data_IF_580779191994
#
_entry.id   IF_580779191994
#
_cell.length_a   1.000
_cell.length_b   1.000
_cell.length_c   1.000
_cell.angle_alpha   90.00
_cell.angle_beta   90.00
_cell.angle_gamma   90.00
#
_symmetry.space_group_name_H-M   'P 1'
#
loop_
_entity.id
_entity.type
_entity.pdbx_description
1 polymer ?
#
# COMPACT_ATOMS: atom_id res chain seq x y z
N UNK A 1 12.37 14.39 -14.34
CA UNK A 1 13.48 14.26 -14.96
C UNK A 1 14.30 13.42 -13.94
N UNK A 2 15.00 12.73 -14.65
CA UNK A 2 15.80 11.59 -13.58
C UNK A 2 17.27 12.38 -13.05
N UNK A 3 16.60 12.40 -11.67
CA UNK A 3 17.82 13.49 -10.80
C UNK A 3 19.38 12.61 -10.26
N UNK A 4 19.89 13.44 -10.04
CA UNK A 4 21.36 12.42 -9.15
C UNK A 4 21.47 14.00 -8.09
N UNK A 5 22.29 12.66 -7.45
CA UNK A 5 22.49 13.53 -5.66
C UNK A 5 22.83 12.53 -4.37
N UNK A 6 22.88 13.01 -3.76
CA UNK A 6 21.90 12.37 -2.38
C UNK A 6 21.10 12.38 -1.95
N UNK A 7 20.33 11.73 -1.33
CA UNK A 7 19.44 11.82 -1.30
C UNK A 7 18.39 13.54 -0.65
N UNK A 8 19.30 13.92 0.05
CA UNK A 8 18.77 15.49 0.72
C UNK A 8 18.69 16.29 -0.68
N UNK A 9 19.60 16.51 -1.59
CA UNK A 9 19.68 17.03 -2.61
C UNK A 9 18.30 16.61 -3.78
N UNK A 10 17.88 15.37 -3.61
CA UNK A 10 16.88 14.99 -4.92
C UNK A 10 15.38 15.03 -3.82
N UNK A 11 15.02 14.95 -2.54
CA UNK A 11 14.43 15.42 -1.36
C UNK A 11 13.18 16.53 -2.14
N UNK A 12 14.34 17.59 -2.44
CA UNK A 12 14.02 19.07 -2.37
C UNK A 12 12.80 19.65 -3.59
N UNK A 13 11.30 19.96 -2.87
CA UNK A 13 10.49 20.13 -3.67
C UNK A 13 9.30 18.61 -3.82
N UNK A 14 9.71 17.65 -3.06
CA UNK A 14 8.98 16.29 -3.54
C UNK A 14 7.78 16.51 -2.77
N UNK A 15 6.98 16.07 -3.54
CA UNK A 15 5.63 15.65 -3.18
C UNK A 15 5.26 14.29 -2.05
N UNK A 16 6.16 13.24 -2.39
CA UNK A 16 5.95 12.22 -1.91
C UNK A 16 7.40 11.70 -1.37
N UNK A 17 7.25 11.12 -0.58
CA UNK A 17 9.15 9.93 -0.14
C UNK A 17 8.16 8.83 0.36
N UNK A 18 9.24 7.49 -0.33
CA UNK A 18 8.90 6.16 0.06
C UNK A 18 10.50 6.19 0.61
N UNK A 19 10.61 5.39 1.93
CA UNK A 19 11.61 5.01 2.43
C UNK A 19 11.08 3.09 2.40
N UNK A 20 12.12 2.38 1.80
CA UNK A 20 12.40 0.62 1.90
C UNK A 20 13.30 0.89 2.46
N UNK A 21 14.69 1.54 3.18
CA UNK A 21 15.97 1.10 2.69
C UNK A 21 16.47 1.22 4.16
N UNK A 22 16.89 2.14 5.31
CA UNK A 22 18.13 2.15 6.34
C UNK A 22 17.68 3.41 7.31
N UNK A 23 17.51 3.26 8.49
CA UNK A 23 17.32 4.26 9.74
C UNK A 23 17.63 5.62 9.11
N UNK A 24 17.35 6.40 9.44
CA UNK A 24 17.94 8.07 9.99
C UNK A 24 18.29 8.56 8.53
N UNK A 25 17.91 7.96 7.24
CA UNK A 25 18.64 8.47 5.98
C UNK A 25 18.12 10.07 5.48
N UNK A 26 16.97 10.62 6.35
CA UNK A 26 16.46 11.73 6.07
C UNK A 26 16.29 12.31 7.54
N UNK A 27 15.78 13.78 7.56
CA UNK A 27 16.17 14.49 8.56
C UNK A 27 14.98 15.34 8.83
N UNK A 28 14.91 16.24 10.04
CA UNK A 28 13.76 17.98 9.74
C UNK A 28 14.27 18.30 8.58
N UNK A 29 15.05 18.58 8.45
CA UNK A 29 15.84 19.17 7.44
C UNK A 29 15.83 19.03 6.15
N UNK A 30 15.20 17.79 6.02
CA UNK A 30 15.05 17.54 4.91
C UNK A 30 13.79 17.57 4.54
N UNK A 31 13.24 17.71 5.68
CA UNK A 31 11.21 17.80 5.16
C UNK A 31 11.12 18.61 5.21
N UNK A 32 11.86 19.82 5.48
CA UNK A 32 11.68 21.29 5.18
C UNK A 32 11.78 21.63 3.87
N UNK A 33 12.60 20.97 3.53
CA UNK A 33 12.80 21.36 1.95
C UNK A 33 11.69 20.80 1.06
N UNK A 34 11.10 19.71 1.54
CA UNK A 34 9.92 19.33 0.07
C UNK A 34 9.14 19.85 0.26
N UNK A 35 7.96 19.74 -0.88
CA UNK A 35 6.81 20.35 -1.27
C UNK A 35 5.85 20.90 0.16
N UNK A 36 5.01 21.66 0.19
CA UNK A 36 3.99 22.02 1.09
C UNK A 36 3.50 20.48 1.20
N UNK A 37 3.02 20.39 2.68
CA UNK A 37 2.33 19.39 2.93
C UNK A 37 2.38 17.92 2.50
N UNK A 38 3.70 17.55 2.24
CA UNK A 38 4.11 15.85 1.70
C UNK A 38 4.18 15.18 2.51
N UNK A 39 3.71 14.03 1.69
CA UNK A 39 3.39 12.78 2.58
C UNK A 39 4.82 11.81 2.79
N UNK A 40 5.21 10.94 4.02
CA UNK A 40 6.01 10.60 3.63
C UNK A 40 6.04 9.00 4.74
N UNK A 41 6.38 8.36 3.97
CA UNK A 41 6.04 6.60 4.09
C UNK A 41 7.57 5.98 4.36
N UNK A 42 8.11 6.35 5.81
CA UNK A 42 9.32 5.72 6.37
C UNK A 42 9.21 4.50 7.05
N UNK A 43 8.94 3.28 6.06
CA UNK A 43 9.19 1.77 6.22
C UNK A 43 10.10 0.80 6.45
N UNK A 44 11.45 1.66 6.59
CA UNK A 44 12.34 0.56 7.21
C UNK A 44 11.58 -0.14 8.67
N UNK A 45 12.30 -1.03 9.33
CA UNK A 45 12.53 -1.87 10.25
C UNK A 45 13.68 -2.03 10.74
N UNK A 46 13.51 -2.39 12.22
CA UNK A 46 12.67 -1.92 13.25
C UNK A 46 12.75 -0.42 13.31
N UNK A 47 13.52 0.98 12.96
CA UNK A 47 13.99 1.75 12.99
C UNK A 47 13.91 2.54 11.43
N UNK A 48 12.52 3.52 11.21
CA UNK A 48 11.94 3.63 10.08
C UNK A 48 13.17 5.05 9.98
N UNK A 49 13.42 5.56 8.47
CA UNK A 49 14.11 6.20 7.65
C UNK A 49 14.20 7.76 8.40
N UNK A 50 12.74 8.09 9.25
CA UNK A 50 12.59 9.03 10.04
C UNK A 50 11.47 9.04 10.80
N UNK A 51 12.00 8.80 12.32
CA UNK A 51 10.84 9.04 13.23
C UNK A 51 9.74 9.45 13.32
N UNK A 52 8.49 9.60 13.39
CA UNK A 52 7.05 10.03 13.43
C UNK A 52 7.29 11.31 14.58
N UNK A 53 7.56 10.99 15.27
CA UNK A 53 7.90 12.26 16.32
C UNK A 53 8.61 13.12 15.97
N UNK A 54 9.77 13.20 14.89
CA UNK A 54 11.03 13.67 14.18
C UNK A 54 9.83 14.72 13.04
N UNK A 55 8.74 14.01 12.11
CA UNK A 55 7.91 14.47 11.06
C UNK A 55 6.89 14.98 11.98
N UNK A 56 6.41 15.36 13.12
CA UNK A 56 5.25 15.31 13.82
C UNK A 56 5.12 16.96 13.15
N UNK A 57 3.57 17.34 12.75
CA UNK A 57 3.12 18.54 12.31
C UNK A 57 3.84 18.97 10.86
N UNK A 58 5.37 18.27 10.35
CA UNK A 58 5.77 18.79 9.14
C UNK A 58 5.27 17.99 8.18
N UNK A 59 4.19 16.63 7.86
CA UNK A 59 4.05 15.98 6.97
C UNK A 59 2.65 16.07 7.16
N UNK A 60 2.12 16.31 5.89
CA UNK A 60 0.71 15.65 5.76
C UNK A 60 -0.52 14.25 5.99
N UNK A 61 0.82 13.39 5.94
CA UNK A 61 0.40 12.18 6.16
C UNK A 61 1.73 11.51 6.39
N UNK A 62 1.90 10.79 7.62
CA UNK A 62 3.48 9.80 7.71
C UNK A 62 2.11 8.48 8.10
N UNK A 63 3.12 7.75 7.35
CA UNK A 63 3.22 6.08 7.05
C UNK A 63 4.50 5.19 7.66
N UNK A 64 4.27 4.14 8.47
CA UNK A 64 5.63 3.58 8.68
C UNK A 64 5.15 2.11 8.42
N UNK A 65 6.45 1.35 8.81
CA UNK A 65 6.05 -0.29 8.69
C UNK A 65 5.81 -0.97 9.73
N UNK A 66 5.35 -0.16 11.12
CA UNK A 66 5.76 -0.34 12.47
C UNK A 66 3.96 -0.65 13.15
N UNK A 67 3.76 -1.42 13.85
CA UNK A 67 1.86 -1.35 14.11
C UNK A 67 1.88 -0.70 15.38
N UNK A 68 2.87 0.18 16.15
CA UNK A 68 2.40 1.29 17.44
C UNK A 68 2.31 2.46 16.51
N UNK A 69 2.43 2.69 15.55
CA UNK A 69 1.97 4.51 14.84
C UNK A 69 0.78 4.49 13.57
N UNK A 70 0.24 5.31 14.16
CA UNK A 70 -0.74 4.96 12.76
C UNK A 70 -0.20 4.85 11.52
N UNK A 71 -1.21 4.40 10.17
CA UNK A 71 -0.53 4.11 8.75
C UNK A 71 0.30 3.40 8.84
N UNK A 72 0.12 1.94 9.29
CA UNK A 72 0.72 1.12 9.36
C UNK A 72 0.68 0.32 7.97
N UNK A 73 2.03 0.39 7.00
CA UNK A 73 2.29 -0.28 5.71
C UNK A 73 2.37 -1.37 5.70
N UNK A 74 1.54 -2.71 5.90
CA UNK A 74 2.06 -3.98 6.39
C UNK A 74 1.89 -5.16 4.89
N UNK A 75 2.41 -6.07 4.48
CA UNK A 75 2.49 -7.03 3.54
C UNK A 75 0.86 -8.24 3.53
N UNK A 76 0.66 -7.91 5.23
CA UNK A 76 -0.16 -8.78 5.74
C UNK A 76 -2.18 -8.85 5.26
N UNK A 77 -2.09 -7.14 4.58
CA UNK A 77 -3.23 -6.59 4.32
C UNK A 77 -3.49 -7.42 3.15
N UNK A 78 -2.62 -8.23 1.96
CA UNK A 78 -2.27 -8.60 0.93
C UNK A 78 -2.53 -10.18 0.38
N UNK A 79 -1.04 -10.08 0.96
CA UNK A 79 -0.66 -11.64 0.71
C UNK A 79 -2.03 -12.88 1.14
N UNK A 80 -2.68 -12.78 2.29
CA UNK A 80 -3.73 -13.54 2.45
C UNK A 80 -4.65 -13.57 1.40
N UNK A 81 -4.96 -12.21 1.05
CA UNK A 81 -6.39 -12.41 -0.09
C UNK A 81 -5.75 -13.00 -1.75
N UNK A 82 -4.25 -12.06 -2.01
CA UNK A 82 -4.02 -12.41 -3.22
C UNK A 82 -3.62 -14.18 -3.32
N UNK A 83 -3.24 -15.03 -2.26
CA UNK A 83 -3.51 -16.34 -2.68
C UNK A 83 -4.96 -16.92 -2.39
N UNK A 84 -5.64 -16.58 -1.52
CA UNK A 84 -7.07 -16.83 -1.63
C UNK A 84 -7.74 -16.62 -3.15
N UNK A 85 -7.65 -15.97 -3.80
CA UNK A 85 -8.39 -14.94 -4.86
C UNK A 85 -7.54 -16.27 -6.51
N UNK A 86 -6.19 -16.46 -6.20
CA UNK A 86 -5.11 -17.10 -7.55
C UNK A 86 -5.75 -18.49 -7.33
N UNK A 87 -5.84 -18.91 -5.81
CA UNK A 87 -5.97 -20.63 -5.40
C UNK A 87 -7.29 -20.62 -6.16
N UNK A 88 -8.38 -19.79 -5.75
CA UNK A 88 -9.78 -19.72 -6.11
C UNK A 88 -10.50 -20.66 -7.21
N UNK A 89 -9.27 -20.10 -8.34
CA UNK A 89 -9.46 -19.79 -9.77
C UNK A 89 -8.37 -20.59 -10.96
N UNK A 90 -7.41 -21.30 -9.89
CA UNK A 90 -6.23 -21.93 -10.29
C UNK A 90 -5.87 -20.97 -11.35
N UNK A 91 -5.34 -19.67 -11.04
CA UNK A 91 -4.41 -19.26 -11.56
C UNK A 91 -2.76 -20.01 -12.09
N UNK A 92 -2.33 -19.36 -13.44
CA UNK A 92 -1.52 -19.94 -13.57
C UNK A 92 -0.24 -18.87 -13.20
N UNK A 93 -0.17 -17.83 -12.57
CA UNK A 93 0.85 -16.75 -12.11
C UNK A 93 0.48 -15.87 -11.35
N UNK A 94 0.66 -15.00 -10.71
CA UNK A 94 0.17 -14.00 -10.13
C UNK A 94 1.20 -12.77 -11.14
N UNK A 95 0.10 -11.81 -11.68
CA UNK A 95 0.17 -10.91 -12.95
C UNK A 95 0.12 -9.48 -11.90
N UNK A 96 0.58 -7.93 -12.78
CA UNK A 96 0.80 -7.02 -12.30
C UNK A 96 -1.15 -6.21 -11.94
N UNK A 97 -1.59 -7.02 -13.20
CA UNK A 97 -3.09 -6.46 -12.78
C UNK A 97 -3.68 -7.14 -12.21
N UNK A 98 -3.43 -8.63 -11.39
CA UNK A 98 -3.91 -8.85 -9.81
C UNK A 98 -3.32 -7.92 -8.78
N UNK A 99 -1.86 -7.49 -8.86
CA UNK A 99 -1.40 -6.77 -7.80
C UNK A 99 -1.96 -5.41 -7.76
N UNK A 100 -2.64 -4.80 -8.67
CA UNK A 100 -2.81 -3.76 -8.83
C UNK A 100 -4.31 -3.41 -8.32
N UNK A 101 -5.32 -4.70 -8.49
CA UNK A 101 -6.42 -4.87 -8.00
C UNK A 101 -6.51 -5.06 -7.05
N UNK A 102 -5.74 -5.89 -5.91
CA UNK A 102 -5.00 -6.24 -5.10
C UNK A 102 -5.08 -4.61 -3.75
N UNK A 103 -4.41 -3.86 -4.24
CA UNK A 103 -4.15 -2.50 -3.31
C UNK A 103 -5.06 -1.55 -3.72
N UNK A 104 -6.08 -1.63 -5.37
CA UNK A 104 -7.62 -1.00 -5.03
C UNK A 104 -8.37 -1.68 -4.16
N UNK A 105 -8.45 -3.05 -3.82
CA UNK A 105 -9.53 -3.27 -2.82
C UNK A 105 -8.86 -2.80 -1.75
N UNK A 106 -7.71 -2.77 -1.21
CA UNK A 106 -7.53 -2.40 -0.06
C UNK A 106 -7.82 -1.29 0.16
N UNK A 107 -7.16 -0.32 -0.52
CA UNK A 107 -7.49 1.00 -0.91
C UNK A 107 -8.87 1.53 -0.66
N UNK A 108 -10.31 0.69 -0.88
CA UNK A 108 -11.25 0.79 -1.20
C UNK A 108 -12.17 0.30 0.03
N UNK A 109 -11.24 -0.29 1.04
CA UNK A 109 -11.71 -0.27 2.19
C UNK A 109 -12.35 0.66 3.06
N UNK A 110 -11.42 1.72 3.04
CA UNK A 110 -11.89 2.70 3.39
C UNK A 110 -12.82 3.83 3.01
N UNK A 111 -14.04 4.25 3.41
CA UNK A 111 -14.76 5.13 3.00
C UNK A 111 -14.04 6.64 3.04
N UNK A 112 -14.51 6.96 1.72
CA UNK A 112 -13.93 8.64 1.95
C UNK A 112 -14.59 9.44 2.94
N UNK A 113 -15.44 9.20 3.60
CA UNK A 113 -15.93 10.07 4.80
C UNK A 113 -15.34 9.14 6.75
N UNK A 114 -14.27 7.82 6.11
CA UNK A 114 -13.15 7.67 7.38
C UNK A 114 -11.89 8.51 6.99
N UNK A 115 -11.78 8.79 6.08
CA UNK A 115 -10.42 8.88 5.10
C UNK A 115 -9.76 10.40 6.04
N UNK A 116 -8.56 10.45 6.38
CA UNK A 116 -8.00 11.21 7.15
C UNK A 116 -6.76 11.21 6.80
N UNK A 117 -5.88 12.28 7.43
CA UNK A 117 -4.66 12.12 7.32
C UNK A 117 -3.70 10.60 8.41
N UNK A 118 -4.30 9.80 9.43
CA UNK A 118 -3.97 9.20 10.42
C UNK A 118 -4.47 8.24 9.69
N UNK A 119 -5.13 7.75 8.99
CA UNK A 119 -5.81 6.50 8.51
C UNK A 119 -6.28 6.83 7.21
N UNK A 120 -4.83 6.25 6.39
CA UNK A 120 -5.14 6.03 4.82
C UNK A 120 -4.83 4.74 4.76
N UNK A 121 -4.73 3.59 5.32
CA UNK A 121 -4.51 2.15 5.22
C UNK A 121 -5.53 1.46 6.32
N UNK A 122 -6.18 0.19 5.78
CA UNK A 122 -6.54 -0.32 7.16
C UNK A 122 -6.14 -1.22 7.54
N UNK A 123 -6.60 -1.47 9.24
CA UNK A 123 -5.78 -2.29 10.47
C UNK A 123 -5.95 -3.61 9.64
N UNK A 124 -4.60 -4.23 10.10
CA UNK A 124 -4.20 -5.62 9.43
C UNK A 124 -5.30 -6.45 10.43
N UNK A 125 -6.12 -6.00 11.37
CA UNK A 125 -7.19 -7.08 11.75
C UNK A 125 -8.47 -6.67 11.06
N UNK A 126 -8.94 -5.74 10.02
CA UNK A 126 -10.05 -5.54 9.32
C UNK A 126 -10.14 -6.54 8.62
N UNK A 127 -11.22 -7.64 9.35
CA UNK A 127 -12.21 -8.92 8.36
C UNK A 127 -12.28 -8.53 7.28
N UNK A 128 -12.79 -7.20 6.40
CA UNK A 128 -12.70 -7.19 5.00
C UNK A 128 -12.28 -7.08 4.47
N UNK A 129 -10.77 -7.24 4.77
CA UNK A 129 -9.47 -6.96 3.75
C UNK A 129 -8.94 -8.10 3.05
N UNK A 130 -9.54 -9.10 3.65
CA UNK A 130 -9.24 -10.23 3.09
C UNK A 130 -9.63 -11.06 2.03
N UNK A 131 -10.93 -10.59 2.31
CA UNK A 131 -12.36 -11.26 1.20
C UNK A 131 -12.15 -10.61 0.20
N UNK A 132 -12.25 -8.80 0.59
CA UNK A 132 -11.97 -8.17 -0.90
C UNK A 132 -10.67 -8.35 -1.79
N UNK A 133 -10.06 -8.28 -1.11
CA UNK A 133 -8.40 -8.65 -1.90
C UNK A 133 -8.98 -9.96 -2.93
N UNK A 134 -9.36 -10.42 -2.39
CA UNK A 134 -9.48 -12.34 -2.66
C UNK A 134 -10.42 -12.13 -4.23
N UNK A 135 -11.33 -11.85 -3.39
CA UNK A 135 -12.55 -11.23 -4.82
C UNK A 135 -12.27 -10.91 -6.28
N UNK A 136 -11.32 -9.42 -5.88
CA UNK A 136 -10.78 -8.73 -7.11
C UNK A 136 -9.61 -9.64 -7.24
N UNK A 137 -8.82 -10.05 -7.41
CA UNK A 137 -7.38 -10.48 -7.57
C UNK A 137 -8.07 -11.59 -8.07
N UNK A 138 -8.94 -12.43 -8.10
CA UNK A 138 -9.66 -13.63 -8.80
C UNK A 138 -10.38 -12.90 -10.48
N UNK A 139 -11.36 -11.43 -10.08
CA UNK A 139 -11.91 -10.97 -11.13
C UNK A 139 -10.44 -10.18 -12.09
N UNK A 140 -9.81 -10.18 -11.35
CA UNK A 140 -8.07 -9.76 -12.25
C UNK A 140 -7.33 -11.12 -12.90
N UNK A 141 -7.43 -11.97 -12.08
CA UNK A 141 -6.98 -13.32 -12.76
C UNK A 141 -7.62 -13.66 -14.15
N UNK A 142 -9.32 -13.97 -14.14
CA UNK A 142 -9.62 -14.08 -15.35
C UNK A 142 -10.16 -13.14 -16.28
N UNK A 143 -9.61 -11.42 -15.75
CA UNK A 143 -9.50 -10.72 -16.56
C UNK A 143 -8.60 -10.64 -17.76
N UNK A 144 -7.35 -10.84 -16.87
CA UNK A 144 -6.19 -11.15 -17.70
C UNK A 144 -5.64 -12.56 -18.28
N UNK A 145 -6.14 -13.43 -18.38
CA UNK A 145 -6.54 -14.67 -18.66
C UNK A 145 -5.86 -15.90 -18.18
N UNK A 146 -5.11 -15.48 -16.78
CA UNK A 146 -4.36 -16.73 -16.55
C UNK A 146 -5.12 -17.46 -15.48
N UNK A 147 -6.69 -17.20 -15.25
CA UNK A 147 -7.54 -18.19 -14.31
C UNK A 147 -7.65 -19.35 -15.35
N UNK A 148 -7.45 -20.61 -14.67
CA UNK A 148 -7.90 -21.89 -15.63
C UNK A 148 -8.31 -22.54 -15.21
N UNK A 149 -9.73 -22.32 -13.74
CA UNK A 149 -10.65 -22.89 -13.84
C UNK A 149 -11.85 -21.71 -14.75
N UNK A 150 -13.03 -23.03 -15.12
CA UNK A 150 -13.92 -22.11 -15.40
C UNK A 150 -14.76 -21.54 -14.70
N UNK A 151 -15.28 -20.19 -15.44
CA UNK A 151 -15.73 -19.41 -14.38
C UNK A 151 -17.48 -19.95 -14.41
N UNK A 152 -18.33 -20.09 -13.35
CA UNK A 152 -19.59 -21.39 -13.10
C UNK A 152 -20.01 -19.41 -13.81
N UNK A 153 -21.13 -19.87 -14.93
CA UNK A 153 -21.78 -19.07 -15.20
C UNK A 153 -23.05 -19.46 -14.91
N UNK A 154 -23.29 -18.31 -14.40
CA UNK A 154 -24.85 -18.35 -13.64
C UNK A 154 -25.85 -18.30 -14.75
N UNK A 155 -26.12 -19.32 -16.02
CA UNK A 155 -26.25 -19.24 -17.01
C UNK A 155 -27.27 -20.38 -16.99
N UNK A 156 -26.88 -21.54 -16.55
CA UNK A 156 -27.13 -22.72 -16.02
C UNK A 156 -28.45 -22.94 -14.91
N UNK A 157 -29.20 -21.97 -14.83
CA UNK A 157 -30.85 -21.87 -14.10
C UNK A 157 -31.75 -21.82 -14.80
N UNK A 158 -31.92 -22.32 -16.07
CA UNK A 158 -33.31 -22.66 -16.76
C UNK A 158 -33.62 -24.02 -17.55
#
# INVERSE_FOLDING_TARGET
EREKGTIHDVIKGADIFFGLSAPGIIDEGDLKNMAKDPIVFAMANPTPEIMPEDAAGMVAVMATGRSDYPNQINNVLCFPGIFRGALNCRASRINEAMKLAAANAIAGIIGTEELHPDYIIPSVFDRRVGEAVAVEVENAAYKSGVARRERATSESEF
#
